data_IF_598209070078
#
_entry.id   IF_598209070078
#
_cell.length_a   1.000
_cell.length_b   1.000
_cell.length_c   1.000
_cell.angle_alpha   90.00
_cell.angle_beta   90.00
_cell.angle_gamma   90.00
#
_symmetry.space_group_name_H-M   'P 1'
#
loop_
_entity.id
_entity.type
_entity.pdbx_description
1 polymer ?
#
# COMPACT_ATOMS: atom_id res chain seq x y z
N UNK A 1 -15.64 -30.92 11.46
CA UNK A 1 -15.36 -30.13 12.85
C UNK A 1 -14.96 -28.73 12.61
N UNK A 2 -15.43 -27.87 13.35
CA UNK A 2 -15.27 -26.22 13.38
C UNK A 2 -14.00 -26.60 13.96
N UNK A 3 -12.46 -26.10 12.84
CA UNK A 3 -11.14 -26.01 13.58
C UNK A 3 -11.68 -24.46 14.28
N UNK A 4 -11.26 -24.63 16.14
CA UNK A 4 -11.30 -23.95 16.83
C UNK A 4 -10.39 -22.51 15.98
N UNK A 5 -10.90 -21.68 15.86
CA UNK A 5 -9.95 -20.23 15.40
C UNK A 5 -9.33 -19.57 16.37
N UNK A 6 -8.39 -18.91 15.78
CA UNK A 6 -7.40 -18.64 17.17
C UNK A 6 -6.84 -17.54 16.51
N UNK A 7 -7.03 -16.43 17.78
CA UNK A 7 -5.91 -15.32 17.76
C UNK A 7 -4.50 -15.03 18.57
N UNK A 8 -3.47 -14.58 17.90
CA UNK A 8 -2.29 -14.23 18.32
C UNK A 8 -2.28 -12.72 19.23
N UNK A 9 -2.69 -12.70 20.57
CA UNK A 9 -2.41 -11.55 21.26
C UNK A 9 -0.80 -11.46 21.60
N UNK A 10 0.20 -10.85 20.74
CA UNK A 10 1.30 -9.82 20.76
C UNK A 10 1.80 -9.32 21.24
N UNK A 11 2.89 -8.94 22.07
CA UNK A 11 2.83 -7.61 22.77
C UNK A 11 4.11 -7.31 23.55
N UNK A 12 4.54 -6.26 24.35
CA UNK A 12 5.43 -6.41 25.48
C UNK A 12 5.24 -6.73 26.58
N UNK A 13 5.31 -8.23 26.58
CA UNK A 13 4.62 -8.89 28.22
C UNK A 13 5.51 -8.41 28.82
N UNK A 14 6.89 -7.96 29.27
CA UNK A 14 7.39 -7.53 30.16
C UNK A 14 7.13 -6.40 30.65
N UNK A 15 6.58 -5.30 30.08
CA UNK A 15 6.37 -4.14 30.55
C UNK A 15 4.38 -3.47 30.33
N UNK A 16 3.87 -4.35 29.76
CA UNK A 16 2.40 -4.26 29.57
C UNK A 16 2.27 -5.95 29.80
N UNK A 17 1.84 -6.61 31.01
CA UNK A 17 1.58 -8.12 30.72
C UNK A 17 0.51 -7.87 31.48
N UNK A 18 0.01 -6.79 32.03
CA UNK A 18 -1.41 -7.14 32.64
C UNK A 18 -2.45 -7.12 31.46
N UNK A 19 -1.90 -6.03 30.46
CA UNK A 19 -3.65 -5.37 29.43
C UNK A 19 -3.60 -6.58 28.15
N UNK A 20 -2.30 -7.22 28.01
CA UNK A 20 -2.03 -8.28 27.22
C UNK A 20 -3.00 -9.58 27.53
N UNK A 21 -2.76 -9.99 29.05
CA UNK A 21 -3.50 -11.04 29.62
C UNK A 21 -5.05 -10.56 29.85
N UNK A 22 -5.02 -9.44 29.86
CA UNK A 22 -6.97 -9.10 29.80
C UNK A 22 -7.36 -9.10 28.66
N UNK A 23 -6.96 -8.61 27.31
CA UNK A 23 -7.06 -9.06 26.09
C UNK A 23 -7.11 -10.92 25.59
N UNK A 24 -6.26 -11.59 26.28
CA UNK A 24 -6.66 -12.82 25.88
C UNK A 24 -7.18 -13.48 26.49
N UNK A 25 -7.55 -13.19 28.07
CA UNK A 25 -9.07 -14.15 29.14
C UNK A 25 -10.08 -13.42 28.38
N UNK A 26 -10.36 -11.81 27.75
CA UNK A 26 -11.73 -11.84 27.41
C UNK A 26 -11.70 -12.13 26.08
N UNK A 27 -10.83 -12.90 24.87
CA UNK A 27 -10.92 -13.04 23.99
C UNK A 27 -11.27 -15.18 24.10
N UNK A 28 -10.20 -15.42 25.40
CA UNK A 28 -10.94 -16.83 25.66
C UNK A 28 -12.59 -17.04 25.96
N UNK A 29 -12.71 -16.19 26.89
CA UNK A 29 -13.96 -15.73 27.41
C UNK A 29 -14.84 -15.94 26.47
N UNK A 30 -14.92 -15.23 25.07
CA UNK A 30 -15.40 -15.37 24.08
C UNK A 30 -15.64 -16.81 23.07
N UNK A 31 -14.63 -17.35 23.95
CA UNK A 31 -14.82 -19.12 22.69
C UNK A 31 -13.83 -19.13 21.91
N UNK A 32 -12.91 -18.07 21.95
CA UNK A 32 -11.98 -18.35 20.75
C UNK A 32 -10.57 -18.63 21.64
N UNK A 33 -9.76 -19.97 20.63
CA UNK A 33 -8.36 -19.85 21.12
C UNK A 33 -7.31 -18.67 21.07
N UNK A 34 -6.82 -18.79 22.18
CA UNK A 34 -5.52 -17.43 22.00
C UNK A 34 -4.01 -18.09 22.14
N UNK A 35 -3.53 -17.45 21.06
CA UNK A 35 -1.73 -17.73 21.04
C UNK A 35 -0.88 -16.12 21.74
N UNK A 36 -0.43 -16.41 22.98
CA UNK A 36 -0.06 -14.92 23.40
C UNK A 36 1.51 -15.36 22.86
N UNK A 37 2.24 -14.16 22.25
CA UNK A 37 3.34 -13.97 21.91
C UNK A 37 3.86 -12.46 22.28
N UNK A 38 4.80 -12.89 23.32
CA UNK A 38 5.99 -12.02 23.92
C UNK A 38 7.03 -11.70 23.11
N UNK A 39 7.39 -10.16 22.54
CA UNK A 39 8.16 -9.46 21.83
C UNK A 39 8.98 -8.59 22.60
N UNK A 40 8.57 -8.08 24.13
CA UNK A 40 9.29 -7.66 24.79
C UNK A 40 10.68 -7.28 24.98
N UNK A 41 11.56 -6.17 25.36
CA UNK A 41 13.08 -6.54 24.56
C UNK A 41 13.60 -6.26 25.85
N UNK A 42 13.35 -6.07 27.33
CA UNK A 42 13.82 -5.24 28.69
C UNK A 42 13.86 -6.66 29.26
N UNK A 43 13.11 -6.94 29.70
CA UNK A 43 13.48 -8.38 30.94
C UNK A 43 12.69 -9.86 31.01
N UNK A 44 12.77 -10.91 31.83
CA UNK A 44 12.23 -11.75 31.07
C UNK A 44 10.88 -11.81 31.96
N UNK A 45 9.76 -11.93 31.59
CA UNK A 45 8.59 -12.23 32.18
C UNK A 45 8.37 -13.30 33.01
N UNK A 46 7.27 -12.80 34.29
CA UNK A 46 7.56 -13.97 35.35
C UNK A 46 6.38 -14.63 35.19
N UNK A 47 5.56 -14.96 34.05
CA UNK A 47 4.61 -16.20 33.40
C UNK A 47 5.09 -16.94 32.40
N UNK A 48 3.99 -17.84 31.78
CA UNK A 48 3.70 -18.22 30.79
C UNK A 48 3.15 -17.98 29.51
N UNK A 49 4.16 -17.89 28.15
CA UNK A 49 3.13 -17.49 27.20
C UNK A 49 3.63 -18.56 25.83
N UNK A 50 2.74 -18.53 25.15
CA UNK A 50 2.85 -19.37 24.15
C UNK A 50 3.90 -19.22 22.93
N UNK A 51 4.67 -18.25 23.35
CA UNK A 51 5.74 -17.68 22.50
C UNK A 51 6.70 -17.08 22.89
N UNK A 52 7.64 -17.15 23.43
CA UNK A 52 8.45 -16.19 24.08
C UNK A 52 9.59 -15.91 23.65
N UNK A 53 9.37 -15.07 22.26
CA UNK A 53 10.41 -15.04 21.70
C UNK A 53 11.85 -13.92 22.07
N UNK A 54 11.91 -13.26 23.42
CA UNK A 54 12.80 -12.39 24.20
C UNK A 54 13.28 -13.64 24.95
N UNK A 55 13.39 -14.51 25.40
CA UNK A 55 13.95 -15.88 26.19
C UNK A 55 14.83 -16.27 24.77
N UNK A 56 13.75 -16.62 23.91
CA UNK A 56 14.43 -17.39 22.63
C UNK A 56 15.59 -16.79 22.17
N UNK A 57 15.44 -15.57 21.61
CA UNK A 57 16.36 -14.73 21.44
C UNK A 57 17.77 -14.40 22.27
N UNK A 58 17.56 -14.23 23.26
CA UNK A 58 18.30 -13.97 24.30
C UNK A 58 19.21 -15.41 24.55
N UNK A 59 19.07 -16.61 24.28
CA UNK A 59 19.28 -17.87 24.47
C UNK A 59 20.56 -18.33 23.57
N UNK A 60 19.89 -17.65 22.22
CA UNK A 60 20.69 -18.04 20.75
C UNK A 60 22.22 -16.74 20.71
N UNK A 61 21.85 -15.78 21.61
CA UNK A 61 22.97 -14.64 21.32
C UNK A 61 22.06 -13.52 19.97
N UNK A 62 20.89 -13.72 20.12
CA UNK A 62 20.34 -12.72 18.90
C UNK A 62 19.68 -11.61 19.84
N UNK A 63 19.50 -10.79 19.98
CA UNK A 63 19.36 -9.69 20.85
C UNK A 63 20.15 -9.15 20.79
N UNK A 64 20.76 -7.58 20.91
CA UNK A 64 21.48 -6.74 21.20
C UNK A 64 20.89 -5.47 22.55
N UNK A 65 21.71 -5.99 23.29
CA UNK A 65 21.00 -5.45 24.79
C UNK A 65 21.83 -4.33 25.01
N UNK A 66 22.57 -3.90 24.23
CA UNK A 66 23.36 -2.50 24.44
C UNK A 66 22.48 -1.37 24.14
N UNK A 67 21.68 -1.71 22.57
CA UNK A 67 21.10 -0.95 21.89
C UNK A 67 19.52 -0.86 21.39
N UNK A 68 18.66 0.04 22.57
CA UNK A 68 17.08 -0.39 22.28
C UNK A 68 16.68 -0.53 20.86
N UNK A 69 17.07 0.65 19.87
CA UNK A 69 16.42 0.24 18.54
C UNK A 69 16.63 -1.06 17.88
N UNK A 70 18.25 -1.19 18.00
CA UNK A 70 18.63 -2.70 17.35
C UNK A 70 17.37 -3.71 17.96
N UNK A 71 17.76 -3.79 19.40
CA UNK A 71 16.93 -4.76 19.78
C UNK A 71 15.11 -4.71 19.32
N UNK A 72 14.89 -3.74 19.24
CA UNK A 72 13.73 -3.43 18.38
C UNK A 72 13.37 -4.32 17.40
N UNK A 73 14.30 -3.90 15.85
CA UNK A 73 14.06 -4.28 14.98
C UNK A 73 14.34 -5.63 14.84
N UNK A 74 15.20 -6.09 15.49
CA UNK A 74 16.16 -7.45 15.42
C UNK A 74 14.44 -8.22 16.39
N UNK A 75 13.33 -7.72 17.34
CA UNK A 75 12.41 -8.24 17.70
C UNK A 75 11.37 -8.45 16.48
N UNK A 76 10.83 -7.37 15.43
CA UNK A 76 10.31 -7.12 14.76
C UNK A 76 10.52 -8.16 13.80
N UNK A 77 11.29 -8.27 13.13
CA UNK A 77 12.20 -9.32 12.57
C UNK A 77 11.76 -10.59 12.64
N UNK A 78 12.24 -11.01 14.10
CA UNK A 78 11.77 -12.24 14.50
C UNK A 78 10.00 -12.64 14.84
N UNK A 79 9.92 -11.54 15.51
CA UNK A 79 8.07 -11.54 15.14
C UNK A 79 7.22 -11.76 14.12
N UNK A 80 7.85 -10.99 12.89
CA UNK A 80 7.41 -11.03 11.50
C UNK A 80 7.78 -12.87 11.39
N UNK A 81 8.70 -13.16 11.28
CA UNK A 81 8.66 -15.07 10.72
C UNK A 81 7.67 -15.61 11.31
N UNK A 82 7.84 -15.35 12.66
CA UNK A 82 6.27 -16.31 13.86
C UNK A 82 5.46 -16.06 13.02
N UNK A 83 5.20 -14.82 13.30
CA UNK A 83 3.38 -14.95 12.79
C UNK A 83 3.35 -15.07 11.63
N UNK A 84 3.94 -14.48 10.60
CA UNK A 84 3.84 -15.58 8.77
C UNK A 84 3.65 -16.62 9.03
N UNK A 85 4.69 -17.42 9.83
CA UNK A 85 4.24 -18.99 9.77
C UNK A 85 3.40 -19.68 10.41
N UNK A 86 3.11 -18.87 11.55
CA UNK A 86 1.77 -18.99 12.47
C UNK A 86 0.20 -18.88 11.37
N UNK A 87 0.17 -17.85 10.81
CA UNK A 87 -0.62 -17.37 9.51
C UNK A 87 -0.99 -19.03 8.60
N UNK A 88 0.69 -18.78 7.86
CA UNK A 88 0.50 -20.60 6.88
C UNK A 88 -0.05 -21.34 7.31
N UNK A 89 0.19 -21.62 8.70
CA UNK A 89 0.30 -23.00 8.76
C UNK A 89 -1.52 -22.99 9.68
N UNK A 90 -2.00 -22.53 9.08
CA UNK A 90 -3.98 -22.37 10.47
C UNK A 90 -3.74 -22.13 11.66
N UNK A 91 -2.34 -21.57 12.17
CA UNK A 91 -2.53 -21.55 14.07
C UNK A 91 -3.43 -20.43 14.10
N UNK A 92 -3.07 -18.97 13.29
CA UNK A 92 -3.84 -17.90 13.94
C UNK A 92 -4.78 -17.35 13.11
N UNK A 93 -5.78 -16.82 13.18
CA UNK A 93 -6.85 -16.25 12.38
C UNK A 93 -6.95 -14.55 12.57
N UNK A 94 -6.47 -14.05 13.54
CA UNK A 94 -5.81 -12.77 13.79
C UNK A 94 -5.23 -12.65 14.42
N UNK A 95 -4.95 -10.93 14.73
CA UNK A 95 -3.65 -10.33 15.67
C UNK A 95 -4.37 -8.99 16.24
N UNK A 96 -4.01 -9.14 17.76
CA UNK A 96 -4.07 -8.08 18.39
C UNK A 96 -3.26 -7.67 19.32
N UNK A 97 -2.90 -6.32 19.93
CA UNK A 97 -2.23 -5.76 20.32
C UNK A 97 -2.27 -4.65 21.21
N UNK A 98 -1.82 -4.34 22.17
CA UNK A 98 -2.13 -2.86 22.76
C UNK A 98 -0.63 -2.21 23.58
N UNK A 99 -0.26 -0.75 23.24
CA UNK A 99 0.28 0.10 23.60
C UNK A 99 0.59 1.49 23.51
N UNK A 100 1.76 1.63 23.91
CA UNK A 100 1.95 2.82 23.78
C UNK A 100 2.89 3.16 22.40
N UNK A 101 3.62 4.57 22.20
CA UNK A 101 4.38 4.65 21.08
C UNK A 101 5.05 3.41 20.75
N UNK A 102 5.97 3.02 21.06
CA UNK A 102 7.33 2.12 21.10
C UNK A 102 6.38 0.71 20.93
N UNK A 103 5.34 0.34 21.34
CA UNK A 103 4.65 -0.88 21.45
C UNK A 103 3.62 -1.24 20.58
N UNK A 104 3.35 0.47 19.88
CA UNK A 104 2.84 0.15 18.44
C UNK A 104 3.49 0.51 17.26
N UNK A 105 4.96 0.30 17.09
CA UNK A 105 5.45 0.53 16.09
C UNK A 105 5.94 -0.53 16.06
N UNK A 106 6.06 -1.59 17.22
CA UNK A 106 6.53 -2.67 16.84
C UNK A 106 5.66 -3.93 16.95
N UNK A 107 4.30 -4.14 17.08
CA UNK A 107 3.37 -4.89 17.13
C UNK A 107 2.78 -4.14 15.41
N UNK A 108 3.01 -2.95 14.90
CA UNK A 108 1.63 -2.76 14.02
C UNK A 108 3.04 -3.08 13.24
N UNK A 109 4.31 -3.37 13.11
CA UNK A 109 5.37 -3.72 12.04
C UNK A 109 5.17 -5.02 11.88
N UNK A 110 5.01 -6.30 12.35
CA UNK A 110 4.73 -7.32 12.94
C UNK A 110 3.32 -7.86 12.60
N UNK A 111 2.07 -7.05 12.53
CA UNK A 111 1.23 -6.96 11.73
C UNK A 111 1.17 -6.48 10.41
N UNK A 112 1.68 -5.65 10.01
CA UNK A 112 1.60 -6.30 8.36
C UNK A 112 2.21 -6.67 7.75
N UNK A 113 3.12 -7.33 8.67
CA UNK A 113 3.08 -8.84 7.84
C UNK A 113 2.25 -9.95 7.51
N UNK A 114 0.69 -9.89 7.93
CA UNK A 114 -0.25 -10.51 7.62
C UNK A 114 -0.67 -10.64 6.47
N UNK A 115 -1.56 -11.07 5.75
CA UNK A 115 -2.14 -10.69 4.55
C UNK A 115 -3.78 -9.80 4.74
N UNK A 116 -3.86 -9.51 3.43
CA UNK A 116 -5.13 -8.93 3.23
C UNK A 116 -6.06 -9.42 4.02
N UNK A 117 -6.97 -9.03 4.86
CA UNK A 117 -8.43 -9.52 5.21
C UNK A 117 -8.49 -10.77 7.22
N UNK A 118 -7.33 -10.83 6.68
CA UNK A 118 -6.94 -11.27 8.22
C UNK A 118 -6.50 -10.04 9.22
N UNK A 119 -7.57 -10.31 10.16
CA UNK A 119 -8.23 -9.19 11.40
C UNK A 119 -6.96 -8.73 12.23
N UNK A 120 -6.47 -7.39 12.37
CA UNK A 120 -5.37 -6.56 13.35
C UNK A 120 -5.69 -5.39 13.86
N UNK A 121 -6.10 -5.80 15.04
CA UNK A 121 -6.51 -4.73 15.71
C UNK A 121 -5.15 -4.06 16.81
N UNK A 122 -4.92 -2.89 16.52
CA UNK A 122 -3.87 -2.47 17.76
C UNK A 122 -4.69 -1.34 18.76
N UNK A 123 -4.84 -1.71 19.51
CA UNK A 123 -4.90 -0.57 20.66
C UNK A 123 -3.57 0.45 21.17
N UNK A 124 -3.92 1.84 20.37
CA UNK A 124 -2.99 2.67 21.06
C UNK A 124 -2.94 3.29 21.46
N UNK A 125 -1.86 4.27 22.54
CA UNK A 125 -2.19 5.98 22.99
C UNK A 125 -1.79 7.01 21.63
N UNK A 126 -1.51 6.37 20.57
CA UNK A 126 -1.06 7.48 19.97
C UNK A 126 -1.75 7.60 18.28
N UNK A 127 -2.76 6.44 18.95
CA UNK A 127 -3.39 6.23 17.22
C UNK A 127 -4.39 7.63 16.93
N UNK A 128 -4.00 8.79 17.52
CA UNK A 128 -4.54 10.14 17.16
C UNK A 128 -3.61 11.18 16.57
N UNK A 129 -2.57 10.45 16.05
CA UNK A 129 -0.91 10.78 15.48
C UNK A 129 -1.26 10.74 14.29
N UNK A 130 -0.37 11.30 13.45
CA UNK A 130 -0.14 10.40 11.96
C UNK A 130 0.39 9.16 11.91
N UNK A 131 -0.83 8.05 11.12
CA UNK A 131 -0.86 6.68 11.43
C UNK A 131 -0.15 6.44 10.04
N UNK A 132 0.19 6.92 9.00
CA UNK A 132 0.85 6.88 7.51
C UNK A 132 1.73 5.73 7.61
N UNK A 133 2.96 5.91 8.66
CA UNK A 133 3.68 4.34 8.44
C UNK A 133 3.72 3.44 9.02
N UNK A 134 2.52 3.40 9.94
CA UNK A 134 2.27 2.14 11.47
C UNK A 134 1.35 1.61 10.42
N UNK A 135 0.07 2.27 9.82
CA UNK A 135 -1.04 1.08 8.87
C UNK A 135 -0.07 0.74 7.80
N UNK A 136 0.91 2.24 7.08
CA UNK A 136 0.97 1.28 5.98
C UNK A 136 -0.28 1.34 4.90
N UNK A 137 0.32 0.15 4.17
CA UNK A 137 -0.88 -0.02 2.93
C UNK A 137 -2.02 -1.34 3.23
N UNK A 138 -1.65 -1.83 4.51
CA UNK A 138 -2.75 -2.83 4.98
C UNK A 138 -3.96 -2.32 6.04
N UNK A 139 -4.55 -3.50 6.20
CA UNK A 139 -5.94 -3.45 6.88
C UNK A 139 -6.33 -3.39 8.59
N UNK A 140 -5.20 -2.77 8.91
CA UNK A 140 -5.37 -2.41 10.49
C UNK A 140 -5.49 -1.41 10.89
N UNK A 141 -6.66 -2.06 11.95
CA UNK A 141 -8.03 -1.49 12.95
C UNK A 141 -7.26 -0.68 14.30
N UNK A 142 -6.94 0.43 14.01
CA UNK A 142 -6.19 1.46 14.86
C UNK A 142 -7.60 1.35 16.29
N UNK A 143 -7.26 1.21 17.63
CA UNK A 143 -8.46 1.78 18.61
C UNK A 143 -7.67 3.15 19.37
N UNK A 144 -8.29 3.87 19.69
CA UNK A 144 -7.25 4.88 20.09
C UNK A 144 -7.81 4.65 21.57
N UNK A 145 -6.33 4.27 22.89
CA UNK A 145 -6.36 3.87 24.35
C UNK A 145 -7.15 4.70 25.25
N UNK A 146 -7.37 6.15 24.71
CA UNK A 146 -8.13 7.52 25.45
C UNK A 146 -6.97 7.67 26.55
N UNK A 147 -6.27 7.44 27.46
CA UNK A 147 -5.75 7.17 28.32
C UNK A 147 -4.46 5.95 28.51
N UNK A 148 -3.47 6.76 28.83
CA UNK A 148 -2.58 5.72 29.24
C UNK A 148 -2.24 4.31 29.08
N UNK A 149 -1.31 3.27 29.20
CA UNK A 149 -1.83 2.06 29.23
C UNK A 149 -0.55 1.62 30.15
N UNK A 150 -1.03 1.70 31.56
CA UNK A 150 -0.33 1.90 32.77
C UNK A 150 -0.89 0.52 33.55
N UNK A 151 -1.23 -0.45 33.54
CA UNK A 151 -1.99 -1.89 33.88
C UNK A 151 -3.53 -1.59 33.46
N UNK A 152 -4.07 -2.07 34.06
CA UNK A 152 -5.91 -2.22 33.63
C UNK A 152 -6.40 -1.46 34.78
N UNK A 153 -7.39 -0.42 34.54
CA UNK A 153 -8.56 0.46 34.95
C UNK A 153 -9.78 0.23 35.12
N UNK A 154 -10.31 1.36 35.13
CA UNK A 154 -11.97 0.93 34.76
C UNK A 154 -12.30 2.01 33.71
N UNK A 155 -11.07 2.82 33.07
CA UNK A 155 -11.39 3.24 31.47
C UNK A 155 -10.71 2.15 30.57
N UNK A 156 -9.34 1.85 30.76
CA UNK A 156 -9.06 1.10 30.02
C UNK A 156 -9.30 0.19 29.59
N UNK A 157 -9.71 -0.36 30.68
CA UNK A 157 -10.73 -2.06 30.54
C UNK A 157 -11.76 -1.74 29.91
N UNK A 158 -12.79 -0.78 30.00
CA UNK A 158 -13.27 -0.41 28.69
C UNK A 158 -12.95 -0.62 27.29
N UNK A 159 -11.92 0.37 27.18
CA UNK A 159 -11.40 0.05 25.39
C UNK A 159 -10.66 -0.98 25.09
N UNK A 160 -10.01 -1.50 26.27
CA UNK A 160 -9.07 -3.38 25.85
C UNK A 160 -10.79 -4.08 26.07
N UNK A 161 -12.30 -4.04 26.78
CA UNK A 161 -12.59 -5.18 26.24
C UNK A 161 -13.53 -5.24 25.01
N UNK A 162 -14.04 -3.72 24.35
CA UNK A 162 -14.25 -3.33 23.40
C UNK A 162 -13.06 -3.85 22.21
N UNK A 163 -11.94 -3.47 22.57
CA UNK A 163 -11.00 -4.35 21.30
C UNK A 163 -11.06 -5.52 21.14
N UNK A 164 -11.27 -6.49 22.32
CA UNK A 164 -11.36 -7.82 22.57
C UNK A 164 -12.48 -8.38 21.78
N UNK A 165 -13.47 -7.60 21.72
CA UNK A 165 -14.81 -8.14 21.06
C UNK A 165 -14.85 -7.85 19.83
N UNK A 166 -14.37 -6.40 19.50
CA UNK A 166 -13.90 -6.54 18.02
C UNK A 166 -13.25 -7.55 16.83
N UNK A 167 -11.99 -7.93 17.84
CA UNK A 167 -11.03 -8.63 17.22
C UNK A 167 -12.06 -10.09 16.84
N UNK A 168 -12.45 -10.35 18.23
CA UNK A 168 -13.71 -11.79 18.01
C UNK A 168 -15.02 -11.72 17.08
N UNK A 169 -14.97 -10.56 16.68
CA UNK A 169 -16.00 -10.72 15.22
C UNK A 169 -15.90 -10.59 14.48
N UNK A 170 -14.75 -9.95 13.82
CA UNK A 170 -13.68 -9.87 13.16
C UNK A 170 -13.40 -11.23 12.69
N UNK A 171 -13.03 -11.93 13.49
CA UNK A 171 -12.10 -13.59 13.04
C UNK A 171 -13.37 -14.35 13.15
N UNK A 172 -14.45 -14.13 13.59
CA UNK A 172 -16.08 -14.61 13.19
C UNK A 172 -16.36 -14.68 12.01
N UNK A 173 -16.27 -13.41 11.19
CA UNK A 173 -16.30 -12.86 9.49
C UNK A 173 -15.91 -13.88 9.05
N UNK A 174 -17.22 -14.22 7.94
CA UNK A 174 -17.09 -15.60 6.53
C UNK A 174 -17.94 -15.00 5.24
N UNK A 175 -17.91 -13.53 5.14
CA UNK A 175 -17.91 -12.99 3.94
C UNK A 175 -17.10 -13.66 2.99
N UNK A 176 -17.67 -13.86 1.62
CA UNK A 176 -16.57 -13.99 0.63
C UNK A 176 -17.94 -13.68 -0.70
N UNK A 177 -17.02 -13.29 -1.88
CA UNK A 177 -17.64 -12.84 -3.07
C UNK A 177 -18.71 -14.22 -3.65
N UNK A 178 -19.69 -13.39 -4.21
CA UNK A 178 -20.64 -14.96 -4.60
C UNK A 178 -19.93 -15.33 -5.93
N UNK A 179 -19.20 -14.85 -6.46
CA UNK A 179 -18.25 -15.09 -7.95
C UNK A 179 -17.14 -14.61 -7.69
N UNK A 180 -16.15 -15.31 -8.40
CA UNK A 180 -14.69 -14.88 -8.72
C UNK A 180 -14.09 -14.55 -10.02
N UNK A 181 -14.29 -13.32 -10.42
CA UNK A 181 -13.73 -12.80 -11.57
C UNK A 181 -12.29 -12.48 -11.67
N UNK A 182 -11.90 -12.65 -13.05
CA UNK A 182 -10.73 -12.32 -13.29
C UNK A 182 -10.25 -10.99 -12.81
N UNK A 183 -9.32 -10.62 -11.86
CA UNK A 183 -9.19 -9.17 -11.51
C UNK A 183 -8.15 -8.18 -12.36
N UNK A 184 -8.35 -7.16 -12.78
CA UNK A 184 -7.57 -6.35 -13.15
C UNK A 184 -7.38 -5.07 -12.08
N UNK A 185 -5.61 -4.90 -11.81
CA UNK A 185 -5.55 -3.04 -10.93
C UNK A 185 -5.72 -2.06 -11.69
N UNK A 186 -6.47 -1.03 -11.54
CA UNK A 186 -6.25 0.08 -12.30
C UNK A 186 -6.24 1.19 -11.56
N UNK A 187 -4.79 1.66 -11.57
CA UNK A 187 -4.49 2.97 -10.92
C UNK A 187 -5.03 4.06 -11.69
N UNK A 188 -5.69 5.48 -11.05
CA UNK A 188 -6.09 6.89 -11.64
C UNK A 188 -5.63 7.87 -10.33
N UNK A 189 -6.01 9.11 -11.31
CA UNK A 189 -6.07 10.04 -10.15
C UNK A 189 -7.07 11.03 -11.14
N UNK A 190 -7.41 12.02 -10.21
CA UNK A 190 -8.14 13.20 -10.59
C UNK A 190 -8.35 13.46 -12.38
N UNK A 191 -6.95 14.13 -12.48
CA UNK A 191 -7.14 14.48 -13.94
C UNK A 191 -7.43 13.35 -14.56
N UNK A 192 -7.22 12.37 -14.64
CA UNK A 192 -7.72 11.12 -15.64
C UNK A 192 -8.65 10.03 -15.44
N UNK A 193 -9.77 10.93 -14.61
CA UNK A 193 -10.58 10.00 -13.91
C UNK A 193 -11.97 9.70 -15.09
N UNK A 194 -12.37 10.45 -16.01
CA UNK A 194 -12.96 9.87 -17.50
C UNK A 194 -12.42 8.86 -17.77
N UNK A 195 -10.75 8.51 -18.17
CA UNK A 195 -10.46 7.76 -18.82
C UNK A 195 -10.76 6.38 -17.82
N UNK A 196 -10.15 6.18 -16.35
CA UNK A 196 -10.52 5.04 -15.66
C UNK A 196 -11.97 4.45 -15.75
N UNK A 197 -13.10 5.15 -15.55
CA UNK A 197 -14.56 4.90 -15.75
C UNK A 197 -14.86 4.48 -17.17
N UNK A 198 -14.01 4.75 -18.29
CA UNK A 198 -14.41 4.18 -19.62
C UNK A 198 -13.42 2.86 -19.69
N UNK A 199 -12.17 2.99 -18.93
CA UNK A 199 -11.42 1.49 -19.57
C UNK A 199 -12.66 0.09 -18.15
N UNK A 200 -12.58 0.85 -17.13
CA UNK A 200 -13.19 -0.19 -15.89
C UNK A 200 -14.18 -0.63 -16.92
N UNK A 201 -15.32 0.36 -17.40
CA UNK A 201 -16.77 -0.22 -17.93
C UNK A 201 -16.43 -0.95 -19.29
N UNK A 202 -15.11 -0.92 -20.07
CA UNK A 202 -14.92 -1.77 -20.88
C UNK A 202 -14.76 -2.86 -20.74
N UNK A 203 -13.64 -3.06 -19.62
CA UNK A 203 -13.16 -4.38 -18.77
C UNK A 203 -14.23 -5.39 -18.41
N UNK A 204 -14.95 -4.43 -17.41
CA UNK A 204 -16.54 -5.66 -17.04
C UNK A 204 -17.08 -6.05 -18.02
N UNK A 205 -17.07 -5.76 -19.15
CA UNK A 205 -17.74 -5.64 -20.09
C UNK A 205 -17.57 -7.03 -20.75
N UNK A 206 -15.86 -7.42 -20.85
CA UNK A 206 -14.95 -8.57 -21.09
C UNK A 206 -15.28 -9.37 -19.81
N UNK A 207 -16.06 -9.22 -19.24
CA UNK A 207 -16.16 -9.95 -17.75
C UNK A 207 -14.93 -10.28 -16.70
N UNK A 208 -14.06 -9.04 -16.67
CA UNK A 208 -12.83 -8.63 -15.39
C UNK A 208 -14.45 -7.89 -14.62
N UNK A 209 -13.38 -8.17 -13.19
CA UNK A 209 -13.31 -7.11 -12.22
C UNK A 209 -12.25 -6.18 -11.87
N UNK A 210 -12.77 -5.10 -11.96
CA UNK A 210 -11.62 -3.81 -11.92
C UNK A 210 -11.78 -3.58 -10.35
N UNK A 211 -10.24 -3.35 -9.79
CA UNK A 211 -9.96 -3.02 -8.85
C UNK A 211 -8.85 -1.50 -8.66
N UNK A 212 -9.94 -0.43 -8.75
CA UNK A 212 -9.56 0.87 -9.18
C UNK A 212 -8.55 1.51 -7.54
N UNK A 213 -7.61 1.97 -7.77
CA UNK A 213 -6.58 2.42 -6.83
C UNK A 213 -6.39 4.27 -7.11
N UNK A 214 -6.73 4.86 -6.25
CA UNK A 214 -6.02 6.41 -6.27
C UNK A 214 -4.58 6.53 -5.99
N UNK A 215 -4.04 6.68 -6.85
CA UNK A 215 -2.32 7.25 -7.35
C UNK A 215 -1.94 7.74 -6.56
N UNK A 216 -2.13 8.47 -4.96
CA UNK A 216 -1.94 8.85 -4.37
C UNK A 216 -0.63 8.71 -3.51
N UNK A 217 0.41 8.24 -4.02
CA UNK A 217 1.54 7.44 -2.88
C UNK A 217 0.90 6.18 -1.98
N UNK A 218 0.36 6.36 -1.72
CA UNK A 218 0.01 4.89 -0.75
C UNK A 218 -1.02 4.38 -1.53
N UNK A 219 -2.02 4.79 -2.45
CA UNK A 219 -3.10 3.53 -3.37
C UNK A 219 -1.95 2.69 -4.64
N UNK A 220 -1.26 3.56 -4.99
CA UNK A 220 0.28 2.81 -6.23
C UNK A 220 0.68 1.47 -5.10
N UNK A 221 1.13 1.96 -3.62
CA UNK A 221 1.89 0.86 -3.07
C UNK A 221 0.72 -0.63 -2.95
N UNK A 222 -0.45 -0.29 -2.53
CA UNK A 222 -1.14 -0.61 -2.10
C UNK A 222 -2.04 -1.69 -3.23
N UNK A 223 -1.54 -1.12 -4.17
CA UNK A 223 -1.93 -2.00 -5.49
C UNK A 223 -0.83 -2.87 -5.38
N UNK A 224 0.13 -2.93 -5.77
CA UNK A 224 1.25 -4.05 -5.49
C UNK A 224 1.56 -4.75 -4.93
N UNK A 225 1.18 -4.44 -3.69
CA UNK A 225 1.15 -5.14 -2.13
C UNK A 225 -0.15 -6.17 -2.36
N UNK A 226 -1.10 -6.31 -2.82
CA UNK A 226 -2.10 -6.85 -3.40
C UNK A 226 -1.93 -7.79 -4.41
N UNK A 227 -1.32 -6.87 -5.44
CA UNK A 227 -0.43 -7.92 -6.60
C UNK A 227 0.93 -8.99 -6.39
N UNK A 228 1.59 -8.94 -5.01
CA UNK A 228 2.65 -9.59 -4.34
C UNK A 228 1.49 -11.09 -3.52
N UNK A 229 0.36 -10.57 -3.29
CA UNK A 229 -0.46 -11.43 -2.37
C UNK A 229 -1.17 -12.34 -3.24
N UNK A 230 -1.24 -11.85 -4.69
CA UNK A 230 -1.79 -12.83 -6.18
C UNK A 230 -3.70 -12.43 -6.09
N UNK A 231 -3.64 -11.23 -5.99
CA UNK A 231 -4.91 -10.49 -5.94
C UNK A 231 -5.11 -10.43 -7.81
N UNK A 232 -4.50 -9.97 -8.58
CA UNK A 232 -4.31 -9.60 -9.64
C UNK A 232 -3.56 -10.65 -10.94
N UNK A 233 -5.10 -10.53 -12.00
CA UNK A 233 -4.65 -10.98 -13.50
C UNK A 233 -3.83 -10.35 -14.00
N UNK A 234 -4.13 -9.01 -13.55
CA UNK A 234 -3.08 -8.35 -14.59
C UNK A 234 -3.20 -6.53 -13.74
N UNK A 235 -2.13 -5.76 -14.46
CA UNK A 235 -2.50 -4.31 -13.87
C UNK A 235 -2.35 -3.36 -15.42
N UNK A 236 -3.08 -2.33 -14.94
CA UNK A 236 -3.41 -1.48 -16.22
C UNK A 236 -3.15 -0.32 -15.25
N UNK A 237 -1.81 0.43 -14.83
CA UNK A 237 -0.83 1.46 -14.70
C UNK A 237 -1.80 2.69 -15.22
N UNK A 238 -2.25 3.42 -15.35
CA UNK A 238 -3.18 4.55 -16.35
C UNK A 238 -2.80 5.55 -15.50
N UNK A 239 -2.33 5.74 -14.62
CA UNK A 239 -1.67 6.93 -13.56
C UNK A 239 -0.25 6.61 -13.36
N UNK A 240 0.83 7.50 -13.43
CA UNK A 240 2.20 6.87 -13.59
C UNK A 240 2.48 8.57 -12.97
N UNK A 241 1.97 9.27 -12.24
CA UNK A 241 2.41 10.40 -12.03
C UNK A 241 2.97 10.72 -10.51
N UNK A 242 2.48 9.82 -9.50
CA UNK A 242 3.12 9.51 -8.57
C UNK A 242 4.82 9.70 -8.60
N UNK A 243 5.49 9.51 -10.01
CA UNK A 243 6.61 9.53 -10.18
C UNK A 243 7.10 11.19 -9.56
N UNK A 244 6.07 11.87 -10.61
CA UNK A 244 6.59 13.60 -10.28
C UNK A 244 6.29 14.05 -8.95
N UNK A 245 5.48 13.53 -8.27
CA UNK A 245 5.28 13.95 -6.85
C UNK A 245 6.11 13.35 -6.08
N UNK A 246 6.61 12.36 -6.56
CA UNK A 246 7.91 11.92 -5.90
C UNK A 246 9.30 12.87 -5.83
N UNK A 247 9.28 13.12 -6.73
CA UNK A 247 10.59 14.08 -7.70
C UNK A 247 10.51 15.17 -6.95
N UNK A 248 9.23 16.10 -6.76
CA UNK A 248 8.78 17.30 -6.24
C UNK A 248 8.52 17.69 -5.08
N UNK A 249 8.76 16.32 -4.23
CA UNK A 249 8.41 16.45 -2.67
C UNK A 249 6.48 16.74 -2.44
N UNK A 250 5.33 16.51 -3.42
CA UNK A 250 4.62 16.57 -3.65
C UNK A 250 3.41 15.94 -3.19
N UNK A 251 1.89 16.15 -3.18
CA UNK A 251 0.81 15.97 -2.46
C UNK A 251 1.04 13.97 -1.99
N UNK A 252 0.90 14.08 -3.92
CA UNK A 252 0.59 11.91 -3.70
C UNK A 252 2.17 11.49 -3.74
N UNK A 253 3.41 12.43 -2.85
CA UNK A 253 4.91 11.60 -2.80
C UNK A 253 4.47 10.35 -1.74
N UNK A 254 6.01 10.41 -1.20
CA UNK A 254 6.16 8.82 -0.68
C UNK A 254 5.81 7.34 -0.64
N UNK A 255 5.64 7.16 -2.40
CA UNK A 255 5.82 6.15 -2.97
C UNK A 255 7.49 5.06 -2.48
N UNK A 256 7.24 3.69 -2.31
CA UNK A 256 8.36 3.02 -2.14
C UNK A 256 9.04 2.76 -3.12
N UNK A 257 10.30 2.32 -3.06
CA UNK A 257 11.12 2.18 -3.95
C UNK A 257 11.16 1.33 -5.05
N UNK A 258 10.09 0.57 -4.60
CA UNK A 258 9.32 -0.35 -5.33
C UNK A 258 7.92 -0.30 -6.45
N UNK A 259 7.99 1.09 -6.56
CA UNK A 259 6.68 1.61 -7.22
C UNK A 259 6.94 1.17 -8.80
N UNK A 260 6.51 0.53 -9.62
CA UNK A 260 6.36 0.10 -10.65
C UNK A 260 7.04 -0.97 -11.09
N UNK A 261 7.57 -1.34 -10.16
CA UNK A 261 8.81 -2.60 -10.10
C UNK A 261 7.90 -4.08 -10.28
N UNK A 262 8.63 -5.38 -11.09
CA UNK A 262 7.92 -6.59 -11.14
C UNK A 262 7.61 -7.12 -9.79
N UNK A 263 6.30 -7.95 -9.32
CA UNK A 263 6.14 -8.21 -7.99
C UNK A 263 7.48 -9.65 -8.36
N UNK A 264 8.37 -9.96 -7.45
CA UNK A 264 9.35 -11.29 -7.58
C UNK A 264 8.35 -12.34 -7.03
N UNK A 265 8.60 -13.24 -8.17
CA UNK A 265 7.88 -14.78 -8.12
C UNK A 265 6.62 -14.85 -8.81
N UNK A 266 6.27 -13.82 -9.15
CA UNK A 266 4.92 -13.28 -10.08
C UNK A 266 4.75 -13.06 -11.78
N UNK A 267 4.42 -13.61 -12.51
CA UNK A 267 4.46 -12.81 -13.98
C UNK A 267 2.94 -12.27 -14.22
N UNK A 268 2.67 -11.36 -13.77
CA UNK A 268 1.09 -10.12 -13.99
C UNK A 268 1.75 -9.09 -14.96
N UNK A 269 0.57 -9.08 -16.06
CA UNK A 269 1.29 -8.47 -17.60
C UNK A 269 0.88 -6.81 -16.72
N UNK A 270 1.46 -5.84 -17.29
CA UNK A 270 1.42 -4.56 -16.95
C UNK A 270 1.28 -3.94 -18.10
N UNK A 271 0.15 -3.32 -18.37
CA UNK A 271 -0.15 -2.48 -18.91
C UNK A 271 0.54 -0.82 -18.51
N UNK A 272 0.84 -0.08 -19.48
CA UNK A 272 1.54 1.10 -18.44
C UNK A 272 1.19 2.72 -19.11
N UNK A 273 0.92 3.57 -18.48
CA UNK A 273 0.56 4.55 -19.57
C UNK A 273 1.40 5.97 -19.01
N UNK A 274 1.50 6.94 -19.68
CA UNK A 274 1.75 8.32 -18.66
C UNK A 274 0.87 9.08 -18.28
N UNK A 275 0.01 8.23 -17.54
CA UNK A 275 -1.37 9.15 -16.98
C UNK A 275 -1.02 10.34 -16.06
N UNK A 276 -1.11 11.32 -16.02
CA UNK A 276 -0.86 12.40 -15.15
C UNK A 276 0.51 12.92 -15.20
N UNK A 277 1.77 12.57 -15.93
CA UNK A 277 3.01 12.46 -15.86
C UNK A 277 3.17 13.46 -16.41
N UNK A 278 2.61 14.69 -16.71
CA UNK A 278 2.67 15.67 -17.52
C UNK A 278 3.06 16.80 -16.48
N UNK A 279 2.80 16.36 -15.39
CA UNK A 279 2.40 17.29 -14.02
C UNK A 279 2.61 16.66 -12.46
N UNK A 280 2.87 17.49 -11.32
CA UNK A 280 3.55 17.16 -10.07
C UNK A 280 2.14 17.95 -9.41
N UNK A 281 1.52 17.38 -8.43
CA UNK A 281 0.88 18.20 -7.48
C UNK A 281 1.45 18.48 -6.29
N UNK A 282 0.87 19.62 -6.25
CA UNK A 282 1.44 20.45 -4.88
C UNK A 282 0.30 21.31 -3.94
N UNK A 283 0.96 21.56 -3.10
CA UNK A 283 0.14 22.02 -1.81
C UNK A 283 0.22 23.07 -1.68
N UNK A 284 -0.94 24.07 -2.76
CA UNK A 284 -0.47 25.40 -3.02
C UNK A 284 -1.67 26.27 -3.95
N UNK A 285 -2.46 26.94 -3.27
CA UNK A 285 -3.32 28.31 -4.29
C UNK A 285 -2.92 29.70 -4.84
N UNK A 286 -3.85 29.54 -5.74
CA UNK A 286 -3.57 31.15 -6.38
C UNK A 286 -2.69 31.95 -5.68
N UNK A 287 -3.14 32.21 -4.32
CA UNK A 287 -3.09 33.33 -3.25
C UNK A 287 -1.73 33.56 -2.81
N UNK A 288 -0.96 32.50 -3.08
CA UNK A 288 0.22 32.21 -2.61
C UNK A 288 1.40 30.85 -3.49
N UNK A 289 1.42 31.45 -4.60
CA UNK A 289 2.39 30.41 -5.21
C UNK A 289 3.57 30.43 -4.93
N UNK A 290 4.36 29.69 -4.48
CA UNK A 290 5.97 29.59 -4.12
C UNK A 290 6.77 30.08 -5.22
N UNK A 291 8.04 30.99 -4.67
CA UNK A 291 9.04 31.66 -5.32
C UNK A 291 9.02 30.44 -6.40
N UNK A 292 9.99 29.55 -6.42
CA UNK A 292 10.60 28.23 -7.29
C UNK A 292 9.17 27.93 -8.23
N UNK A 293 7.83 28.36 -8.29
CA UNK A 293 6.78 28.03 -8.92
C UNK A 293 6.31 28.89 -9.91
N UNK A 294 6.73 30.22 -9.52
CA UNK A 294 6.12 31.58 -10.28
C UNK A 294 6.17 31.51 -11.37
N UNK A 295 7.18 31.03 -12.52
CA UNK A 295 7.49 31.38 -13.70
C UNK A 295 6.85 29.82 -14.10
N UNK A 296 6.00 28.89 -13.86
CA UNK A 296 6.14 27.43 -13.88
C UNK A 296 4.48 27.80 -14.81
N UNK A 297 3.93 27.06 -15.69
CA UNK A 297 2.62 26.48 -16.12
C UNK A 297 1.81 26.13 -14.60
N UNK A 298 0.59 26.55 -14.63
CA UNK A 298 0.23 26.16 -13.46
C UNK A 298 -1.28 26.10 -13.19
N UNK A 299 -2.07 24.78 -13.27
CA UNK A 299 -3.32 24.59 -12.99
C UNK A 299 -3.86 24.54 -11.55
N UNK A 300 -4.72 25.46 -11.21
CA UNK A 300 -5.29 25.54 -9.99
C UNK A 300 -6.11 24.61 -9.94
N UNK A 301 -6.38 23.69 -8.86
CA UNK A 301 -7.13 22.63 -8.46
C UNK A 301 -8.40 23.01 -7.43
N UNK A 302 -7.56 23.00 -6.32
CA UNK A 302 -8.54 23.17 -4.86
C UNK A 302 -7.96 24.29 -4.06
N UNK A 303 -7.26 23.38 -2.60
CA UNK A 303 -5.95 23.68 -1.92
C UNK A 303 -4.52 23.23 -2.59
N UNK A 304 -4.50 22.34 -3.69
CA UNK A 304 -4.04 21.88 -4.52
C UNK A 304 -3.43 22.46 -5.81
N UNK A 305 -2.74 22.18 -6.40
CA UNK A 305 -2.31 22.89 -7.76
C UNK A 305 -1.31 22.49 -8.55
N UNK A 306 -2.10 21.44 -9.95
CA UNK A 306 -0.24 21.20 -10.58
C UNK A 306 0.73 21.86 -11.49
N UNK A 307 1.40 21.51 -11.35
CA UNK A 307 2.71 22.18 -11.95
C UNK A 307 3.15 21.80 -13.12
N UNK A 308 3.13 22.11 -14.23
CA UNK A 308 3.64 21.73 -15.25
C UNK A 308 5.13 21.21 -15.32
N UNK A 309 5.58 19.81 -15.34
CA UNK A 309 6.78 19.44 -15.39
C UNK A 309 7.72 20.39 -16.40
N UNK A 310 8.98 20.31 -16.25
CA UNK A 310 10.31 20.76 -17.17
C UNK A 310 10.67 19.83 -18.21
N UNK A 311 11.80 20.43 -19.36
CA UNK A 311 12.29 18.86 -20.03
C UNK A 311 13.09 18.28 -19.18
N UNK A 312 13.75 18.47 -17.93
CA UNK A 312 14.91 18.15 -17.11
C UNK A 312 14.12 17.04 -16.35
N UNK A 313 13.12 17.84 -15.47
CA UNK A 313 12.59 16.50 -14.46
C UNK A 313 11.62 15.47 -15.57
N UNK A 314 11.09 15.63 -16.77
CA UNK A 314 10.76 15.20 -17.90
C UNK A 314 11.75 13.72 -17.77
N UNK A 315 13.04 14.06 -18.49
CA UNK A 315 14.18 13.52 -18.64
C UNK A 315 13.92 12.60 -17.37
N UNK A 316 14.37 12.56 -16.15
CA UNK A 316 14.44 12.21 -15.16
C UNK A 316 13.47 11.57 -14.84
N UNK A 317 12.05 11.38 -14.75
CA UNK A 317 11.12 10.22 -14.97
C UNK A 317 10.93 9.14 -16.37
N UNK A 318 11.10 9.73 -17.39
CA UNK A 318 11.59 9.04 -18.64
C UNK A 318 12.77 7.71 -17.81
N UNK A 319 13.77 8.68 -17.69
CA UNK A 319 14.68 7.20 -17.28
C UNK A 319 14.81 6.43 -16.07
N UNK A 320 13.76 7.22 -14.70
CA UNK A 320 13.38 6.24 -13.55
C UNK A 320 12.35 5.44 -14.52
N UNK A 321 11.22 5.81 -15.30
CA UNK A 321 10.28 4.31 -15.29
C UNK A 321 11.13 3.84 -16.41
N UNK A 322 11.99 3.69 -17.21
CA UNK A 322 12.60 2.64 -18.10
C UNK A 322 13.03 1.86 -17.36
N UNK A 323 13.67 2.27 -16.45
CA UNK A 323 14.71 1.38 -15.27
C UNK A 323 13.92 0.42 -14.58
N UNK A 324 12.68 0.77 -14.09
CA UNK A 324 11.43 -0.05 -13.20
C UNK A 324 11.02 -0.96 -14.40
N UNK A 325 10.69 -0.57 -15.42
CA UNK A 325 9.75 -1.06 -16.40
C UNK A 325 10.77 -2.45 -17.10
N UNK A 326 12.06 -1.86 -17.48
CA UNK A 326 13.44 -3.03 -17.80
C UNK A 326 13.69 -4.29 -16.77
N UNK A 327 12.77 -3.87 -15.88
CA UNK A 327 13.04 -5.22 -14.84
C UNK A 327 11.97 -6.46 -15.02
N UNK A 328 11.17 -5.96 -15.74
CA UNK A 328 10.24 -6.86 -16.16
C UNK A 328 9.82 -7.06 -17.41
N UNK A 329 10.60 -7.33 -18.49
CA UNK A 329 10.96 -6.76 -19.89
C UNK A 329 9.77 -7.98 -20.59
N UNK A 330 9.03 -9.15 -20.09
CA UNK A 330 8.11 -9.53 -21.32
C UNK A 330 6.97 -9.61 -20.57
N UNK A 331 6.47 -9.13 -19.31
CA UNK A 331 5.32 -9.05 -19.32
C UNK A 331 5.00 -7.14 -19.00
N UNK A 332 5.59 -6.63 -20.01
CA UNK A 332 5.14 -5.33 -19.66
C UNK A 332 4.40 -4.87 -21.62
N UNK A 333 3.63 -3.60 -21.32
CA UNK A 333 3.56 -2.92 -22.16
C UNK A 333 3.32 -1.56 -22.48
N UNK A 334 3.52 -0.30 -23.32
CA UNK A 334 2.88 0.66 -22.70
C UNK A 334 2.29 1.47 -23.81
N UNK A 335 1.78 1.72 -23.63
CA UNK A 335 0.35 2.45 -24.57
C UNK A 335 0.77 4.66 -24.24
N UNK A 336 1.39 5.25 -25.38
CA UNK A 336 1.27 6.42 -24.87
C UNK A 336 0.32 7.27 -25.63
N UNK A 337 -0.86 8.31 -25.36
CA UNK A 337 -1.45 8.90 -25.96
C UNK A 337 -0.65 10.07 -26.09
N UNK A 338 -0.82 10.86 -27.55
CA UNK A 338 -0.04 11.72 -27.88
C UNK A 338 -0.10 13.07 -27.88
N UNK A 339 -1.69 13.05 -28.10
CA UNK A 339 -2.61 14.33 -27.33
C UNK A 339 -2.59 14.98 -26.46
N UNK A 340 -2.31 14.09 -25.34
CA UNK A 340 -2.05 14.87 -24.04
C UNK A 340 -2.50 13.85 -22.83
N UNK A 341 -1.98 14.38 -21.85
CA UNK A 341 -1.49 12.83 -20.17
C UNK A 341 -2.57 13.16 -18.89
N UNK A 342 -3.13 14.58 -19.22
CA UNK A 342 -4.42 15.08 -17.96
C UNK A 342 -5.21 15.76 -18.41
N UNK A 343 -6.01 16.13 -18.02
CA UNK A 343 -7.37 16.62 -18.06
C UNK A 343 -6.77 18.27 -18.73
N UNK A 344 -5.76 18.87 -18.16
CA UNK A 344 -5.23 19.86 -18.08
C UNK A 344 -4.14 19.87 -19.17
N UNK A 345 -3.60 18.97 -19.82
CA UNK A 345 -2.78 18.65 -20.94
C UNK A 345 -3.13 18.27 -22.27
N UNK A 346 -4.00 19.42 -22.57
CA UNK A 346 -4.62 19.93 -24.07
C UNK A 346 -4.73 20.98 -24.75
N UNK A 347 -4.56 21.14 -25.88
CA UNK A 347 -4.98 22.47 -26.33
C UNK A 347 -5.95 23.13 -25.58
N UNK A 348 -5.31 24.37 -25.78
CA UNK A 348 -6.33 25.66 -24.39
C UNK A 348 -5.77 25.12 -23.03
N UNK A 349 -5.65 24.14 -22.62
CA UNK A 349 -5.37 23.92 -21.01
C UNK A 349 -4.51 24.39 -20.83
N UNK A 350 -4.30 24.81 -19.52
CA UNK A 350 -2.83 25.44 -18.51
C UNK A 350 -1.90 24.69 -18.72
N UNK A 351 -1.48 23.29 -18.59
CA UNK A 351 -0.56 22.49 -18.82
C UNK A 351 -0.05 22.30 -20.06
N UNK A 352 -0.83 22.24 -21.24
CA UNK A 352 -0.79 21.47 -22.83
C UNK A 352 1.00 22.13 -23.03
N UNK A 353 1.60 21.75 -23.22
CA UNK A 353 3.37 21.33 -23.40
C UNK A 353 3.69 20.01 -24.47
N UNK A 354 3.11 20.05 -25.51
CA UNK A 354 3.58 18.91 -26.50
C UNK A 354 5.13 18.49 -26.44
N UNK A 355 5.65 19.72 -26.72
CA UNK A 355 7.35 19.62 -26.77
C UNK A 355 7.87 18.90 -25.94
N UNK A 356 7.62 19.14 -24.72
CA UNK A 356 7.54 18.33 -23.04
C UNK A 356 7.15 16.77 -23.18
N UNK A 357 6.27 16.82 -23.99
CA UNK A 357 6.23 15.04 -23.84
C UNK A 357 6.52 14.47 -24.95
N UNK A 358 6.60 15.13 -25.81
CA UNK A 358 7.54 14.23 -27.10
C UNK A 358 8.72 14.42 -26.74
N UNK A 359 9.64 15.46 -25.56
CA UNK A 359 10.82 15.12 -25.28
C UNK A 359 10.81 13.82 -24.31
N UNK A 360 9.98 13.73 -23.04
CA UNK A 360 9.59 12.51 -22.53
C UNK A 360 9.73 11.53 -23.33
N UNK A 361 8.91 11.19 -24.43
CA UNK A 361 8.88 10.08 -25.22
C UNK A 361 9.96 9.33 -25.78
N UNK A 362 10.78 10.68 -26.56
CA UNK A 362 11.76 10.12 -27.13
C UNK A 362 12.78 9.80 -26.30
N UNK A 363 13.34 9.89 -24.80
CA UNK A 363 14.24 9.45 -23.80
C UNK A 363 13.62 8.24 -23.60
N UNK A 364 12.18 8.03 -23.06
CA UNK A 364 11.52 6.81 -22.97
C UNK A 364 11.88 6.03 -23.58
N UNK A 365 11.76 6.00 -25.05
CA UNK A 365 12.08 5.10 -26.17
C UNK A 365 13.84 4.68 -26.03
N UNK A 366 14.74 5.81 -26.08
CA UNK A 366 16.35 5.43 -25.77
C UNK A 366 16.59 4.20 -24.52
N UNK A 367 15.94 4.37 -23.57
CA UNK A 367 16.05 3.90 -22.42
C UNK A 367 15.52 2.42 -22.20
N UNK A 368 14.20 2.49 -22.52
CA UNK A 368 13.66 0.97 -22.59
C UNK A 368 14.05 -0.40 -23.56
N UNK A 369 13.99 -0.93 -22.65
CA UNK A 369 14.46 -2.65 -23.30
C UNK A 369 13.48 -2.52 -24.62
N UNK A 370 14.39 -2.78 -25.66
CA UNK A 370 13.59 -2.70 -27.02
C UNK A 370 12.56 -3.85 -27.38
N UNK A 371 12.42 -4.86 -26.76
CA UNK A 371 11.74 -5.81 -26.26
C UNK A 371 10.32 -5.94 -26.03
N UNK A 372 10.09 -4.71 -24.76
CA UNK A 372 9.29 -4.20 -23.97
C UNK A 372 8.54 -3.58 -25.42
N UNK A 373 7.03 -4.06 -25.70
CA UNK A 373 6.11 -3.33 -26.80
C UNK A 373 5.24 -1.60 -26.59
N UNK A 374 6.20 -0.94 -26.83
CA UNK A 374 5.73 0.42 -26.95
C UNK A 374 4.70 0.99 -27.78
N UNK A 375 3.75 1.80 -28.01
CA UNK A 375 2.95 1.86 -29.12
C UNK A 375 2.45 3.30 -28.58
N UNK A 376 2.79 3.92 -29.52
CA UNK A 376 1.91 5.66 -29.32
C UNK A 376 0.57 5.69 -30.56
N UNK A 377 -0.53 6.00 -29.87
CA UNK A 377 -1.60 6.42 -29.87
C UNK A 377 -2.02 7.59 -30.00
N UNK A 378 -2.86 8.20 -31.81
CA UNK A 378 -3.16 9.14 -31.98
C UNK A 378 -4.40 9.92 -31.00
N UNK A 379 -4.57 10.24 -30.02
CA UNK A 379 -5.87 10.19 -28.84
C UNK A 379 -5.23 10.64 -27.68
N UNK A 380 -6.06 11.06 -27.08
CA UNK A 380 -6.35 12.44 -25.92
C UNK A 380 -6.30 11.04 -24.92
N UNK A 381 -5.31 11.02 -23.35
CA UNK A 381 -5.73 9.92 -22.32
C UNK A 381 -7.44 9.72 -22.23
N UNK A 382 -7.97 10.74 -21.95
CA UNK A 382 -9.58 10.99 -21.83
C UNK A 382 -10.62 10.84 -22.80
N UNK A 383 -10.03 10.48 -23.76
CA UNK A 383 -11.02 10.05 -25.64
C UNK A 383 -11.44 8.85 -24.71
N UNK A 384 -12.67 8.44 -25.10
CA UNK A 384 -13.51 6.63 -24.63
C UNK A 384 -12.37 5.56 -25.87
N UNK A 385 -11.96 6.55 -27.27
CA UNK A 385 -11.13 5.58 -27.89
C UNK A 385 -10.08 5.08 -27.08
N UNK A 386 -9.13 5.65 -26.18
CA UNK A 386 -7.79 5.53 -25.57
C UNK A 386 -8.42 4.65 -24.73
N UNK A 387 -9.33 4.56 -23.60
CA UNK A 387 -9.70 3.55 -22.94
C UNK A 387 -10.35 2.41 -23.55
N UNK A 388 -10.99 2.48 -24.71
CA UNK A 388 -11.50 1.29 -25.44
C UNK A 388 -10.24 0.11 -25.34
N UNK A 389 -9.15 0.86 -26.60
CA UNK A 389 -7.44 0.29 -26.48
C UNK A 389 -6.64 -0.01 -25.64
N UNK A 390 -6.95 0.48 -24.51
CA UNK A 390 -6.56 0.12 -23.21
C UNK A 390 -6.99 -0.77 -22.54
N UNK A 391 -8.12 -1.10 -22.41
CA UNK A 391 -8.67 -2.39 -22.73
C UNK A 391 -8.63 -3.46 -23.16
N UNK A 392 -8.55 -3.39 -24.41
CA UNK A 392 -8.57 -4.23 -25.05
C UNK A 392 -7.14 -5.17 -25.54
N UNK A 393 -5.93 -4.13 -25.59
CA UNK A 393 -4.35 -4.76 -25.04
C UNK A 393 -4.24 -5.25 -23.36
N UNK A 394 -4.96 -4.59 -22.38
CA UNK A 394 -4.91 -5.29 -21.41
C UNK A 394 -5.31 -6.53 -21.27
N UNK A 395 -6.55 -6.91 -22.44
CA UNK A 395 -7.59 -8.34 -22.28
C UNK A 395 -6.57 -9.24 -22.85
N UNK A 396 -5.92 -8.94 -23.90
CA UNK A 396 -4.77 -9.64 -24.98
C UNK A 396 -4.19 -10.19 -24.24
N UNK A 397 -3.17 -9.14 -23.36
CA UNK A 397 -1.75 -9.50 -22.44
C UNK A 397 -2.53 -10.69 -21.22
N UNK A 398 -3.61 -10.20 -20.53
CA UNK A 398 -3.87 -11.41 -19.82
C UNK A 398 -4.33 -13.10 -20.34
N UNK A 399 -4.82 -12.79 -21.46
CA UNK A 399 -5.08 -14.48 -21.99
C UNK A 399 -3.77 -14.63 -22.67
N UNK A 400 -2.87 -14.36 -23.08
CA UNK A 400 -1.57 -14.80 -23.70
C UNK A 400 -0.72 -15.32 -22.89
N UNK A 401 -1.19 -15.40 -21.52
CA UNK A 401 -0.40 -15.72 -19.68
C UNK A 401 -1.31 -16.74 -19.48
N UNK A 402 -2.75 -16.75 -19.77
CA UNK A 402 -3.94 -17.68 -19.20
C UNK A 402 -3.25 -19.41 -19.90
#
# INVERSE_FOLDING_TARGET
>A
MNKSRAVAVVGTFDSKGEEHLFLKNRIEGSGLRVLTVNVGTKEPIPFEVSYDLYSLMKKNGNLDDGNRDKAIQDMIREGIKLIKQLCRDGKIHGMISAGGGSGTHLCSSIMRALPLGIPKVMVSTVASKDMKHTVGTKDITMIHSVVDLLGVNSISGIILDKAAAAICGMTRSQWQPDTEKRRIALSFFGFITKSAEAVKRELERMDYEVIPFHANGTGGMAMEELASEGYFHGILDLATHELADALMDGYCSGIGPDRFEPTPGKKIPRLVTPGGLDCAVLEFTRRHIPEEHRDRKVFFYDFRSAIRLTLEESRVLAEQLSDKLNKDVSNVHVLVPTRGWSEADKESEPLYDPETNAYFVKIFKEKLDHRIRLEEVDMHINDPAFAQMAAHVMDQMVKERS
#
